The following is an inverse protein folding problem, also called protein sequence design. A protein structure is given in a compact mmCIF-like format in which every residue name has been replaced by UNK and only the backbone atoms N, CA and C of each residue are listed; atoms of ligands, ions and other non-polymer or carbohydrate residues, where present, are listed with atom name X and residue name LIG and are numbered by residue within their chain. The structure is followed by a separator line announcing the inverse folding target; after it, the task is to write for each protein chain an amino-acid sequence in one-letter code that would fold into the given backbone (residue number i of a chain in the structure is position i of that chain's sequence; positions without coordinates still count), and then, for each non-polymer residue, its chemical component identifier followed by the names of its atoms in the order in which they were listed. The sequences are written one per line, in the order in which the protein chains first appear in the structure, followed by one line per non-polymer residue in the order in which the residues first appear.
data_IF_674309000237
#
_entry.id   IF_674309000237
#
_cell.length_a   1.000
_cell.length_b   1.000
_cell.length_c   1.000
_cell.angle_alpha   90.00
_cell.angle_beta   90.00
_cell.angle_gamma   90.00
#
_symmetry.space_group_name_H-M   'P 1'
#
loop_
_entity.id
_entity.type
_entity.pdbx_description
1 polymer ?
#
# COMPACT_ATOMS: atom_id res chain seq x y z
N UNK A 1 25.31 -8.99 12.54
CA UNK A 1 24.13 -7.38 13.11
C UNK A 1 23.64 -7.77 14.32
N UNK A 2 22.59 -8.13 15.28
CA UNK A 2 21.99 -8.48 16.06
C UNK A 2 22.63 -8.13 17.36
N UNK A 3 24.56 -8.59 17.48
CA UNK A 3 25.19 -8.97 18.41
C UNK A 3 25.84 -7.55 18.23
N UNK A 4 26.49 -7.16 17.13
CA UNK A 4 27.05 -5.80 17.04
C UNK A 4 25.84 -4.32 17.81
N UNK A 5 25.05 -4.28 17.13
CA UNK A 5 23.71 -3.74 17.51
C UNK A 5 23.89 -3.63 19.53
N UNK A 6 23.51 -5.20 20.11
CA UNK A 6 23.33 -5.04 21.31
C UNK A 6 24.91 -4.75 22.14
N UNK A 7 26.08 -4.93 21.32
CA UNK A 7 27.36 -4.63 22.31
C UNK A 7 27.25 -2.40 22.27
N UNK A 8 26.90 -2.28 20.97
CA UNK A 8 27.20 -1.01 20.74
C UNK A 8 26.02 -0.06 21.37
N UNK A 9 24.99 -0.27 21.17
CA UNK A 9 23.59 0.78 21.97
C UNK A 9 22.65 -0.05 22.43
N UNK A 10 23.03 1.14 22.96
CA UNK A 10 22.22 1.01 24.80
C UNK A 10 20.46 0.58 24.47
N UNK A 11 19.85 -0.29 25.07
CA UNK A 11 18.26 -0.36 25.00
C UNK A 11 17.46 0.97 24.76
N UNK A 12 17.96 1.92 25.91
CA UNK A 12 17.45 3.31 26.11
C UNK A 12 17.31 3.97 25.34
N UNK A 13 18.81 3.94 24.39
CA UNK A 13 18.91 4.72 23.37
C UNK A 13 18.11 4.49 22.20
N UNK A 14 17.17 3.19 22.18
CA UNK A 14 16.21 2.93 20.78
C UNK A 14 15.20 3.00 21.24
N UNK A 15 14.09 2.71 22.75
CA UNK A 15 13.09 2.75 23.25
C UNK A 15 12.62 3.67 23.74
N UNK A 16 13.46 4.85 23.77
CA UNK A 16 13.24 5.98 24.33
C UNK A 16 12.96 6.94 23.08
N UNK A 17 11.88 7.52 22.45
CA UNK A 17 11.49 8.73 22.15
C UNK A 17 12.15 9.82 21.98
N UNK A 18 13.52 10.46 22.96
CA UNK A 18 14.21 11.49 23.07
C UNK A 18 14.94 11.37 21.94
N UNK A 19 14.27 12.01 21.22
CA UNK A 19 15.38 12.00 19.47
C UNK A 19 16.46 12.96 19.62
N UNK A 20 16.31 13.61 21.32
CA UNK A 20 17.34 14.81 21.18
C UNK A 20 18.33 14.59 22.39
N UNK A 21 18.71 13.50 22.46
CA UNK A 21 19.25 12.76 23.66
C UNK A 21 20.79 12.17 23.02
N UNK A 22 21.52 13.46 23.25
CA UNK A 22 23.08 13.77 22.44
C UNK A 22 23.97 11.91 22.49
N UNK A 23 23.84 11.82 23.77
CA UNK A 23 24.18 10.24 23.80
C UNK A 23 23.67 9.22 22.81
N UNK A 24 22.49 8.96 22.93
CA UNK A 24 21.89 8.21 22.07
C UNK A 24 21.87 8.27 19.88
N UNK A 25 22.11 9.62 20.40
CA UNK A 25 22.23 9.91 18.65
C UNK A 25 24.06 9.30 18.23
N UNK A 26 24.65 9.85 19.49
CA UNK A 26 26.10 9.27 19.23
C UNK A 26 26.11 7.56 19.32
N UNK A 27 25.38 6.87 20.31
CA UNK A 27 25.57 5.31 20.04
C UNK A 27 25.32 4.97 18.64
N UNK A 28 24.05 5.52 18.35
CA UNK A 28 23.17 5.19 17.27
C UNK A 28 24.15 5.36 15.81
N UNK A 29 24.56 6.39 15.89
CA UNK A 29 25.39 7.27 15.00
C UNK A 29 26.67 6.30 14.89
N UNK A 30 26.97 5.74 15.74
CA UNK A 30 28.87 5.46 16.08
C UNK A 30 29.30 4.36 14.92
N UNK A 31 30.41 4.70 14.58
CA UNK A 31 31.52 4.05 13.52
C UNK A 31 31.42 2.60 13.28
N UNK A 32 31.10 2.28 14.41
CA UNK A 32 31.10 0.60 14.39
C UNK A 32 29.43 -0.27 14.11
N UNK A 33 28.65 0.89 14.30
CA UNK A 33 27.39 0.73 13.76
C UNK A 33 26.87 0.92 12.15
N UNK A 34 27.39 1.91 12.22
CA UNK A 34 27.22 2.46 10.79
C UNK A 34 28.30 1.35 9.49
N UNK A 35 29.17 1.13 10.05
CA UNK A 35 30.11 -0.22 9.55
C UNK A 35 28.84 -1.61 9.21
N UNK A 36 28.47 -1.68 10.45
CA UNK A 36 27.78 -2.91 10.43
C UNK A 36 26.16 -3.11 9.35
N UNK A 37 25.62 -1.22 9.37
CA UNK A 37 24.60 -0.74 8.24
C UNK A 37 24.98 -1.37 7.33
N UNK A 38 26.43 -0.70 6.80
CA UNK A 38 26.78 -0.59 5.42
C UNK A 38 26.78 -1.66 4.91
N UNK A 39 27.59 -2.76 5.56
CA UNK A 39 27.74 -3.92 5.26
C UNK A 39 26.65 -5.09 5.08
N UNK A 40 25.17 -4.75 4.96
CA UNK A 40 23.89 -4.75 5.18
C UNK A 40 23.38 -3.81 4.33
N UNK A 41 24.08 -3.16 3.53
CA UNK A 41 23.29 -2.16 2.79
C UNK A 41 21.94 -2.57 1.86
N UNK A 42 22.42 -4.02 1.46
CA UNK A 42 21.83 -4.36 0.28
C UNK A 42 20.98 -5.65 1.04
N UNK A 43 20.77 -5.50 2.05
CA UNK A 43 20.01 -6.63 3.27
C UNK A 43 18.54 -5.19 3.32
N UNK A 44 17.61 -6.72 3.66
CA UNK A 44 16.05 -6.16 3.87
C UNK A 44 16.15 -6.41 5.05
N UNK A 45 15.25 -5.45 6.01
CA UNK A 45 15.32 -6.20 7.47
C UNK A 45 13.31 -5.98 6.92
N UNK A 46 12.88 -7.28 7.77
CA UNK A 46 11.44 -7.10 7.89
C UNK A 46 11.06 -7.21 9.50
N UNK A 47 10.19 -6.35 9.39
CA UNK A 47 9.29 -6.03 11.53
C UNK A 47 7.97 -6.00 11.19
N UNK A 48 7.31 -6.86 12.53
CA UNK A 48 5.97 -6.42 12.26
C UNK A 48 5.46 -5.35 12.59
N UNK A 49 4.92 -4.91 11.55
CA UNK A 49 4.12 -3.30 11.64
C UNK A 49 3.02 -3.28 12.14
N UNK A 50 2.07 -4.47 12.23
CA UNK A 50 0.71 -4.32 13.21
C UNK A 50 0.84 -6.15 13.63
N UNK A 51 0.34 -6.22 14.86
CA UNK A 51 0.58 -5.23 16.01
C UNK A 51 1.92 -4.62 16.53
N UNK A 52 1.99 -3.27 16.70
CA UNK A 52 3.37 -2.85 16.67
C UNK A 52 3.27 -3.36 17.80
N UNK A 53 5.29 -4.33 18.28
CA UNK A 53 5.23 -4.86 19.18
C UNK A 53 5.94 -4.72 20.40
N UNK A 54 5.86 -3.08 20.50
CA UNK A 54 6.20 -2.10 21.80
C UNK A 54 5.65 -0.91 21.78
N UNK A 55 4.40 -0.86 21.20
CA UNK A 55 3.14 -0.12 21.83
C UNK A 55 1.81 -0.95 22.20
N UNK A 56 1.70 -0.68 23.68
CA UNK A 56 0.24 -1.20 24.34
C UNK A 56 -0.78 -0.78 24.29
N UNK A 57 -1.89 -1.06 23.84
CA UNK A 57 -3.06 -0.42 24.03
C UNK A 57 -4.16 -0.99 22.99
N UNK A 58 -4.89 -0.62 23.83
CA UNK A 58 -6.73 -1.56 22.97
C UNK A 58 -7.08 -1.66 21.53
N UNK A 59 -6.03 -0.39 20.87
CA UNK A 59 -5.91 -0.99 19.20
C UNK A 59 -4.76 -1.71 18.99
N UNK A 60 -3.50 -1.83 19.44
CA UNK A 60 -2.43 -2.79 19.85
C UNK A 60 -2.46 -3.89 20.13
N UNK A 61 -2.94 -5.57 19.79
CA UNK A 61 -2.90 -6.11 20.42
C UNK A 61 -3.12 -7.23 19.38
N UNK A 62 -2.40 -8.73 19.68
CA UNK A 62 -2.16 -9.70 18.59
C UNK A 62 -3.32 -10.33 17.95
N UNK A 63 -4.27 -10.27 18.49
CA UNK A 63 -5.75 -10.58 18.00
C UNK A 63 -6.68 -9.36 17.24
N UNK A 64 -6.07 -8.35 16.77
CA UNK A 64 -6.50 -6.76 16.11
C UNK A 64 -7.08 -7.26 14.88
N UNK A 65 -6.19 -8.37 13.99
CA UNK A 65 -6.49 -8.74 12.94
C UNK A 65 -7.32 -9.59 12.89
N UNK A 66 -8.03 -10.18 12.14
CA UNK A 66 -8.69 -11.65 12.58
C UNK A 66 -7.96 -12.53 11.22
N UNK A 67 -8.69 -11.98 10.06
CA UNK A 67 -8.52 -12.43 8.61
C UNK A 67 -8.02 -11.50 7.46
N UNK A 68 -6.49 -11.26 7.71
CA UNK A 68 -6.33 -10.27 6.44
C UNK A 68 -6.21 -11.05 5.65
N UNK A 69 -6.36 -10.34 4.59
CA UNK A 69 -5.96 -10.97 2.76
C UNK A 69 -5.41 -10.23 2.25
N UNK A 70 -5.50 -8.84 1.99
CA UNK A 70 -5.11 -7.67 1.16
C UNK A 70 -4.64 -6.99 1.53
N UNK A 71 -3.98 -5.98 0.84
CA UNK A 71 -3.92 -4.47 1.86
C UNK A 71 -3.32 -3.15 0.42
N UNK A 72 -3.64 -2.21 0.43
CA UNK A 72 -3.57 -1.27 -0.14
C UNK A 72 -3.24 0.17 0.24
N UNK A 73 -2.64 0.87 -0.48
CA UNK A 73 -2.27 2.72 0.29
C UNK A 73 -3.53 3.14 0.05
N UNK A 74 -3.49 4.07 1.11
CA UNK A 74 -4.70 5.17 0.90
C UNK A 74 -3.65 6.55 0.04
N UNK A 75 -4.49 7.68 -0.50
CA UNK A 75 -3.66 8.59 -1.47
C UNK A 75 -3.19 9.53 -0.04
N UNK A 76 -3.47 9.28 1.34
CA UNK A 76 -2.09 9.94 2.49
C UNK A 76 -0.74 8.68 2.59
N UNK A 77 -0.07 8.93 2.19
CA UNK A 77 1.35 7.92 2.64
C UNK A 77 1.20 7.42 3.79
N UNK A 78 0.86 8.09 4.92
CA UNK A 78 0.72 7.40 6.52
C UNK A 78 -0.66 6.54 6.60
N UNK A 79 -1.30 6.09 5.68
CA UNK A 79 -2.43 5.26 6.15
C UNK A 79 -2.63 3.98 5.10
N UNK A 80 -2.74 2.75 5.26
CA UNK A 80 -3.17 1.76 4.73
C UNK A 80 -4.55 1.04 5.06
N UNK A 81 -4.70 0.45 4.32
CA UNK A 81 -6.05 0.21 4.01
C UNK A 81 -5.82 -1.83 3.90
N UNK A 82 -6.76 -2.50 4.64
CA UNK A 82 -6.27 -3.50 4.93
C UNK A 82 -7.93 -4.12 4.75
N UNK A 83 -8.00 -5.62 3.76
CA UNK A 83 -9.18 -5.87 3.59
C UNK A 83 -9.01 -7.43 4.71
N UNK A 84 -9.17 -6.65 5.79
CA UNK A 84 -9.86 -7.67 6.99
C UNK A 84 -11.48 -7.02 7.70
N UNK A 85 -11.83 -8.57 7.81
CA UNK A 85 -13.44 -8.37 9.12
C UNK A 85 -13.37 -6.51 9.85
N UNK A 86 -12.38 -5.69 9.73
CA UNK A 86 -11.27 -4.35 10.94
C UNK A 86 -11.34 -3.62 10.67
N UNK A 87 -10.85 -3.29 9.11
CA UNK A 87 -10.54 -2.11 8.74
C UNK A 87 -8.97 -1.11 8.61
N UNK A 88 -8.81 -0.05 8.40
CA UNK A 88 -7.75 0.28 7.82
C UNK A 88 -6.66 0.86 9.38
N UNK A 89 -5.54 0.54 8.99
CA UNK A 89 -4.61 0.92 9.84
C UNK A 89 -3.72 2.07 9.30
N UNK A 90 -3.42 3.11 10.68
CA UNK A 90 -2.20 3.51 10.85
C UNK A 90 -1.22 2.80 11.23
N UNK A 91 -0.37 2.70 11.14
CA UNK A 91 0.85 2.10 12.37
C UNK A 91 0.33 2.49 13.71
N UNK A 92 0.54 3.52 13.72
CA UNK A 92 -0.28 3.36 15.16
C UNK A 92 -1.68 3.77 15.63
N UNK A 93 -2.44 3.63 14.41
CA UNK A 93 -4.15 3.16 14.83
C UNK A 93 -4.66 2.05 14.13
N UNK A 94 -5.21 1.24 14.61
CA UNK A 94 -6.47 -0.01 13.91
C UNK A 94 -7.49 0.73 14.16
N UNK A 95 -8.48 1.00 13.04
CA UNK A 95 -10.03 1.30 13.01
C UNK A 95 -10.57 0.81 12.02
N UNK A 96 -11.70 0.17 12.06
CA UNK A 96 -13.03 -0.55 11.88
C UNK A 96 -13.67 0.39 11.17
N UNK A 97 -13.44 0.62 9.57
CA UNK A 97 -14.40 1.90 8.64
C UNK A 97 -16.08 0.94 8.55
N UNK A 98 -15.88 0.06 8.19
CA UNK A 98 -17.22 -0.61 7.60
C UNK A 98 -17.25 -1.91 8.22
N UNK A 99 -18.66 -2.38 8.65
CA UNK A 99 -19.07 -3.62 8.01
C UNK A 99 -19.94 -5.03 7.36
N UNK A 100 -19.83 -6.40 7.26
CA UNK A 100 -20.69 -6.70 6.77
C UNK A 100 -19.84 -7.13 5.51
N UNK A 101 -18.83 -7.08 5.50
CA UNK A 101 -17.89 -7.99 4.64
C UNK A 101 -17.81 -8.81 5.08
N UNK A 102 -18.11 -10.26 4.23
CA UNK A 102 -17.74 -11.80 4.70
C UNK A 102 -16.58 -12.24 4.12
N UNK A 103 -16.57 -12.43 2.77
CA UNK A 103 -15.20 -12.91 2.02
C UNK A 103 -14.59 -11.83 0.82
N UNK A 104 -13.71 -11.06 2.01
CA UNK A 104 -13.01 -9.69 1.05
C UNK A 104 -11.73 -10.61 0.39
N UNK A 105 -11.29 -10.60 -0.73
CA UNK A 105 -10.19 -11.48 -1.33
C UNK A 105 -9.32 -9.83 -1.94
N UNK A 106 -9.53 -8.80 -2.46
CA UNK A 106 -9.23 -7.92 -2.73
C UNK A 106 -9.75 -6.51 -2.13
N UNK A 107 -8.85 -5.37 -1.91
CA UNK A 107 -8.84 -4.20 -1.67
C UNK A 107 -7.99 -2.66 -2.58
N UNK A 108 -8.80 -2.05 -2.89
CA UNK A 108 -7.87 -1.01 -3.85
C UNK A 108 -8.65 0.05 -3.18
N UNK A 109 -7.30 1.60 -3.29
CA UNK A 109 -8.27 2.90 -2.66
C UNK A 109 -8.20 3.27 -4.08
N UNK A 110 -9.21 3.97 -4.59
CA UNK A 110 -9.51 5.02 -5.53
C UNK A 110 -10.33 6.41 -5.33
N UNK A 111 -9.45 8.00 -4.91
CA UNK A 111 -9.84 8.80 -4.44
C UNK A 111 -10.42 9.00 -3.16
N UNK A 112 -10.08 8.11 -2.25
CA UNK A 112 -10.95 8.21 -0.74
C UNK A 112 -12.13 7.20 -0.75
N UNK A 113 -12.27 6.39 -1.79
CA UNK A 113 -13.46 5.19 -1.85
C UNK A 113 -12.74 4.03 -2.41
N UNK A 114 -12.95 3.30 -0.99
CA UNK A 114 -12.25 1.52 -1.00
C UNK A 114 -13.26 0.63 -2.02
N UNK A 115 -12.77 0.32 -3.01
CA UNK A 115 -13.44 -1.13 -3.50
C UNK A 115 -12.82 -2.26 -3.02
N UNK A 116 -13.44 -3.24 -3.08
CA UNK A 116 -13.32 -4.47 -2.47
C UNK A 116 -13.96 -5.69 -2.77
N UNK A 117 -13.00 -6.74 -3.40
CA UNK A 117 -14.17 -8.01 -4.05
C UNK A 117 -14.57 -8.63 -2.81
N UNK A 118 -15.71 -8.99 -2.46
CA UNK A 118 -15.88 -10.06 -2.25
C UNK A 118 -16.41 -11.39 -2.64
N UNK A 119 -15.08 -12.15 -3.16
CA UNK A 119 -15.50 -13.36 -4.14
C UNK A 119 -16.16 -14.24 -3.72
N UNK A 120 -16.38 -14.68 -2.53
CA UNK A 120 -17.39 -15.40 -2.05
C UNK A 120 -19.13 -15.18 -2.36
N UNK A 121 -19.25 -13.97 -2.94
CA UNK A 121 -20.41 -13.16 -2.98
C UNK A 121 -21.16 -12.84 -3.91
N UNK A 122 -19.34 -12.97 -5.42
CA UNK A 122 -19.95 -12.63 -6.34
C UNK A 122 -20.24 -11.46 -6.83
N UNK A 123 -19.17 -10.36 -5.99
CA UNK A 123 -19.85 -8.94 -6.40
C UNK A 123 -18.34 -7.96 -6.01
N UNK A 124 -18.15 -6.91 -6.28
CA UNK A 124 -17.49 -5.85 -5.98
C UNK A 124 -18.27 -4.65 -5.07
N UNK A 125 -18.03 -4.34 -4.13
CA UNK A 125 -18.17 -3.34 -3.12
C UNK A 125 -17.64 -2.18 -3.41
N UNK A 126 -18.12 -1.11 -2.96
CA UNK A 126 -17.45 0.13 -2.22
C UNK A 126 -18.07 0.95 -0.81
N UNK A 127 -16.94 1.45 -0.32
CA UNK A 127 -17.18 2.24 0.87
C UNK A 127 -16.62 3.38 0.36
N UNK A 128 -17.50 4.84 0.84
CA UNK A 128 -16.80 5.75 0.92
C UNK A 128 -16.47 6.22 2.23
N UNK A 129 -15.63 6.23 2.95
CA UNK A 129 -14.94 6.54 4.01
C UNK A 129 -14.36 8.28 4.30
N UNK A 130 -14.54 8.33 2.98
CA UNK A 130 -14.19 9.90 3.04
C UNK A 130 -15.24 11.15 2.73
N UNK A 131 -16.51 10.49 2.57
CA UNK A 131 -17.61 11.40 2.31
C UNK A 131 -17.52 12.03 0.72
N UNK A 132 -16.47 11.42 0.27
CA UNK A 132 -16.70 11.92 -1.12
C UNK A 132 -17.49 12.33 -2.11
N UNK A 133 -19.00 11.25 -1.95
CA UNK A 133 -19.57 11.03 -2.76
C UNK A 133 -21.03 12.09 -1.94
N UNK A 134 -21.10 12.66 -1.18
CA UNK A 134 -21.83 13.46 -0.42
C UNK A 134 -22.13 14.67 -1.67
N UNK A 135 -22.92 15.22 -1.67
CA UNK A 135 -23.32 16.57 -2.40
C UNK A 135 -23.55 17.45 -1.43
N UNK A 136 -22.22 18.53 -1.63
CA UNK A 136 -22.48 19.56 -0.62
C UNK A 136 -23.31 20.54 -1.62
N UNK A 137 -24.49 20.84 -1.30
CA UNK A 137 -25.21 21.86 -2.11
C UNK A 137 -24.66 23.37 -1.25
N UNK A 138 -23.74 23.49 -0.76
CA UNK A 138 -23.34 25.13 -0.31
C UNK A 138 -22.49 25.10 -1.47
N UNK A 139 -21.51 24.32 -1.94
CA UNK A 139 -20.85 24.37 -2.58
C UNK A 139 -20.47 23.99 -3.93
N UNK A 140 -21.61 23.10 -4.77
CA UNK A 140 -21.47 22.34 -5.98
C UNK A 140 -22.03 23.95 -6.85
N UNK A 141 -22.03 23.06 -8.00
CA UNK A 141 -22.10 24.36 -8.92
C UNK A 141 -23.45 24.67 -9.66
N UNK A 142 -23.83 24.85 -10.58
CA UNK A 142 -25.19 25.36 -10.80
C UNK A 142 -25.58 23.78 -11.82
N UNK A 143 -24.74 23.40 -12.72
CA UNK A 143 -25.03 22.28 -13.12
C UNK A 143 -25.35 20.97 -12.45
N UNK A 144 -24.18 20.76 -11.24
CA UNK A 144 -24.78 19.24 -10.38
C UNK A 144 -25.73 19.77 -9.63
N UNK A 145 -25.75 21.42 -9.07
CA UNK A 145 -27.16 21.16 -8.50
C UNK A 145 -28.58 21.34 -9.70
N UNK A 146 -28.14 21.36 -10.70
CA UNK A 146 -29.29 21.63 -11.97
C UNK A 146 -29.80 19.61 -11.93
N UNK A 147 -28.96 19.17 -12.22
CA UNK A 147 -28.76 17.19 -12.47
C UNK A 147 -29.52 16.84 -11.11
N UNK A 148 -29.44 17.09 -9.88
CA UNK A 148 -29.80 16.74 -8.71
C UNK A 148 -31.23 17.24 -8.31
N UNK A 149 -31.65 18.33 -8.91
CA UNK A 149 -32.72 18.84 -8.64
C UNK A 149 -33.93 18.20 -9.80
N UNK A 150 -33.26 17.90 -11.09
CA UNK A 150 -34.19 17.24 -11.85
C UNK A 150 -34.14 15.78 -11.73
N UNK A 151 -33.42 15.14 -10.52
CA UNK A 151 -33.43 13.81 -9.74
C UNK A 151 -34.46 13.88 -9.31
N UNK A 152 -34.95 15.15 -8.06
CA UNK A 152 -35.77 15.41 -7.49
C UNK A 152 -37.28 15.49 -8.20
N UNK A 153 -36.97 15.56 -9.09
CA UNK A 153 -38.49 16.11 -10.34
C UNK A 153 -38.45 17.11 -10.04
N UNK A 154 -37.43 18.45 -9.69
CA UNK A 154 -37.80 19.79 -9.46
C UNK A 154 -38.52 20.32 -10.90
N UNK A 155 -39.48 21.06 -11.15
CA UNK A 155 -39.66 21.84 -12.69
C UNK A 155 -38.69 22.82 -12.83
N UNK A 156 -38.36 22.62 -14.38
CA UNK A 156 -37.32 23.09 -14.83
C UNK A 156 -36.26 24.09 -13.61
N UNK A 157 -35.25 23.39 -13.26
CA UNK A 157 -34.03 24.03 -12.52
C UNK A 157 -32.91 24.89 -13.10
N UNK A 158 -33.05 25.10 -14.42
CA UNK A 158 -32.04 25.18 -15.14
C UNK A 158 -32.38 27.29 -15.39
N UNK A 159 -33.85 27.07 -15.02
CA UNK A 159 -34.06 29.13 -15.35
C UNK A 159 -34.07 29.35 -13.91
N UNK A 160 -34.41 28.36 -12.64
CA UNK A 160 -33.42 29.19 -11.50
C UNK A 160 -32.18 29.76 -11.45
N UNK A 161 -32.19 30.95 -10.23
CA UNK A 161 -30.71 31.37 -10.08
C UNK A 161 -30.20 30.27 -8.77
N UNK A 162 -29.07 30.64 -8.68
CA UNK A 162 -28.19 29.36 -7.85
C UNK A 162 -28.77 29.61 -6.19
N UNK A 163 -28.94 30.96 -5.62
CA UNK A 163 -29.46 30.62 -4.65
C UNK A 163 -30.75 30.26 -4.25
N UNK A 164 -31.46 30.62 -5.38
CA UNK A 164 -33.41 30.28 -5.37
C UNK A 164 -32.85 28.10 -5.49
N UNK A 165 -32.31 27.75 -6.32
CA UNK A 165 -32.53 26.65 -6.04
C UNK A 165 -31.64 25.51 -5.20
N UNK A 166 -30.34 26.16 -4.52
CA UNK A 166 -29.96 25.85 -3.21
C UNK A 166 -31.40 25.65 -2.17
N UNK A 167 -32.47 26.82 -2.29
CA UNK A 167 -33.34 26.64 -1.53
C UNK A 167 -34.55 25.88 -1.50
N UNK A 168 -34.74 25.33 -2.70
CA UNK A 168 -35.71 24.22 -3.17
C UNK A 168 -35.19 23.10 -3.04
N UNK A 169 -33.59 22.92 -3.23
CA UNK A 169 -33.57 21.53 -3.21
C UNK A 169 -33.53 21.44 -1.48
N UNK A 170 -33.27 21.94 -1.32
CA UNK A 170 -32.88 22.14 0.35
C UNK A 170 -34.59 21.65 1.14
N UNK A 171 -35.50 22.58 0.55
CA UNK A 171 -37.21 21.89 1.25
C UNK A 171 -37.41 20.66 0.52
N UNK A 172 -37.08 20.49 -0.71
CA UNK A 172 -37.55 19.14 -1.11
C UNK A 172 -36.67 17.73 -0.24
N UNK A 173 -35.27 17.94 0.14
CA UNK A 173 -34.78 17.08 0.86
C UNK A 173 -35.15 16.96 2.62
N UNK A 174 -35.94 17.87 2.90
CA UNK A 174 -36.67 17.83 4.14
C UNK A 174 -37.63 17.56 4.09
N UNK A 175 -38.35 17.58 3.11
CA UNK A 175 -40.22 16.88 2.74
C UNK A 175 -39.58 15.42 2.57
N UNK A 176 -38.87 14.89 1.65
CA UNK A 176 -38.69 13.84 1.69
C UNK A 176 -38.10 13.00 2.52
N UNK A 177 -37.57 13.24 3.81
CA UNK A 177 -37.08 12.63 5.15
C UNK A 177 -35.77 11.54 4.47
N UNK A 178 -35.11 12.01 3.64
CA UNK A 178 -33.99 11.81 3.18
C UNK A 178 -32.92 11.52 3.83
N UNK A 179 -32.19 10.23 4.45
CA UNK A 179 -31.26 10.33 5.63
C UNK A 179 -30.00 10.50 5.26
N UNK A 180 -29.26 10.63 6.27
CA UNK A 180 -28.40 12.17 6.43
C UNK A 180 -26.63 11.39 5.88
N UNK A 181 -27.07 10.71 5.55
CA UNK A 181 -25.34 10.36 4.82
C UNK A 181 -25.37 8.64 4.42
N UNK A 182 -24.19 8.45 3.86
CA UNK A 182 -24.24 6.82 3.33
C UNK A 182 -22.68 6.64 3.60
N UNK A 183 -21.94 7.39 4.41
CA UNK A 183 -20.74 7.36 5.08
C UNK A 183 -20.29 6.18 5.78
N UNK A 184 -19.57 5.45 5.26
CA UNK A 184 -18.76 4.22 6.01
C UNK A 184 -19.92 2.91 5.71
N UNK A 185 -20.87 3.40 4.37
CA UNK A 185 -21.95 2.10 4.12
C UNK A 185 -20.98 1.20 2.96
N UNK A 186 -21.27 -0.25 3.31
CA UNK A 186 -20.98 -0.54 2.02
C UNK A 186 -21.99 -1.45 0.84
N UNK A 187 -21.80 -0.93 -0.39
CA UNK A 187 -22.76 -0.62 -0.98
C UNK A 187 -22.05 -1.37 -2.82
N UNK A 188 -23.30 -2.06 -3.24
CA UNK A 188 -22.15 -2.85 -4.49
C UNK A 188 -22.30 -1.95 -5.45
N UNK A 189 -20.78 -2.13 -6.85
CA UNK A 189 -20.88 -1.91 -7.68
C UNK A 189 -21.33 -2.60 -8.69
N UNK A 190 -22.22 -2.03 -9.50
CA UNK A 190 -22.49 -2.56 -10.69
C UNK A 190 -21.97 -2.28 -11.82
N UNK A 191 -21.16 -3.10 -12.67
CA UNK A 191 -20.33 -2.89 -13.80
C UNK A 191 -20.83 -3.54 -15.15
N UNK A 192 -22.18 -3.60 -14.92
CA UNK A 192 -22.89 -3.60 -16.04
C UNK A 192 -22.30 -5.75 -16.77
N UNK A 193 -21.98 -6.09 -15.94
CA UNK A 193 -21.40 -7.05 -16.79
C UNK A 193 -22.74 -8.35 -15.74
N UNK A 194 -23.47 -9.24 -16.06
CA UNK A 194 -24.11 -10.36 -15.53
C UNK A 194 -23.42 -11.64 -15.11
N UNK A 195 -23.16 -11.52 -13.37
CA UNK A 195 -22.55 -12.52 -12.86
C UNK A 195 -21.03 -12.87 -12.65
N UNK A 196 -20.18 -11.57 -12.28
CA UNK A 196 -18.88 -12.33 -11.91
C UNK A 196 -18.56 -12.78 -10.74
N UNK A 197 -17.02 -13.61 -10.85
CA UNK A 197 -16.63 -13.71 -9.39
C UNK A 197 -15.43 -13.03 -9.54
N UNK A 198 -15.19 -11.55 -9.08
CA UNK A 198 -14.48 -11.39 -8.71
C UNK A 198 -13.10 -11.39 -7.72
N UNK A 199 -11.99 -11.35 -8.06
CA UNK A 199 -10.89 -11.99 -7.13
C UNK A 199 -9.91 -10.86 -6.84
N UNK A 200 -9.66 -10.47 -8.02
CA UNK A 200 -8.30 -8.89 -7.61
C UNK A 200 -8.77 -7.82 -8.54
N UNK A 201 -8.34 -6.34 -7.94
CA UNK A 201 -8.45 -5.81 -8.40
C UNK A 201 -7.02 -4.77 -8.09
N UNK A 202 -6.51 -4.02 -9.58
CA UNK A 202 -5.52 -3.23 -9.52
C UNK A 202 -5.98 -1.82 -10.08
N UNK A 203 -5.69 -0.93 -9.05
CA UNK A 203 -5.86 0.49 -9.56
C UNK A 203 -4.73 1.23 -10.85
N UNK A 204 -5.25 1.48 -11.69
CA UNK A 204 -4.80 2.01 -13.58
C UNK A 204 -4.52 3.59 -13.26
N UNK A 205 -5.79 4.48 -13.04
CA UNK A 205 -6.13 6.21 -13.21
C UNK A 205 -7.34 6.34 -11.81
N UNK A 206 -7.12 7.61 -11.80
CA UNK A 206 -8.21 7.90 -11.08
C UNK A 206 -9.76 7.62 -10.87
N UNK A 207 -9.98 7.18 -12.24
CA UNK A 207 -11.81 6.76 -12.61
C UNK A 207 -11.77 5.05 -13.26
N UNK A 208 -10.45 4.01 -13.01
CA UNK A 208 -9.80 3.40 -13.98
C UNK A 208 -9.33 2.44 -13.56
N UNK A 209 -9.83 1.36 -13.47
CA UNK A 209 -8.50 -0.04 -12.78
C UNK A 209 -9.32 -0.97 -13.58
N UNK A 210 -8.22 -2.29 -13.07
CA UNK A 210 -8.69 -3.65 -13.50
C UNK A 210 -9.26 -4.67 -12.60
N UNK A 211 -9.87 -5.60 -13.19
CA UNK A 211 -10.56 -6.97 -11.81
C UNK A 211 -10.34 -8.03 -12.99
N UNK A 212 -10.09 -9.04 -12.45
CA UNK A 212 -9.49 -10.31 -12.77
C UNK A 212 -11.12 -11.27 -12.19
N UNK A 213 -11.72 -11.48 -13.47
CA UNK A 213 -12.90 -12.48 -13.54
C UNK A 213 -12.34 -13.87 -13.00
N UNK A 214 -12.71 -14.53 -12.59
CA UNK A 214 -12.19 -15.77 -11.99
C UNK A 214 -13.58 -17.05 -13.05
N UNK A 215 -14.76 -16.23 -13.26
CA UNK A 215 -15.45 -17.05 -13.95
C UNK A 215 -15.32 -16.87 -15.45
N UNK A 216 -15.13 -15.38 -16.03
CA UNK A 216 -14.88 -15.50 -17.30
C UNK A 216 -13.63 -16.02 -17.56
N UNK A 217 -12.41 -16.26 -16.63
CA UNK A 217 -11.30 -16.28 -17.04
C UNK A 217 -10.68 -14.96 -17.48
N UNK A 218 -10.65 -13.57 -17.05
CA UNK A 218 -10.92 -12.87 -17.74
C UNK A 218 -10.52 -11.66 -16.93
N UNK A 219 -9.69 -10.57 -17.40
CA UNK A 219 -9.06 -9.51 -16.67
C UNK A 219 -9.95 -8.21 -17.15
N UNK A 220 -10.96 -7.76 -16.71
CA UNK A 220 -12.04 -6.68 -17.07
C UNK A 220 -11.07 -5.28 -16.44
N UNK A 221 -10.91 -4.19 -18.12
CA UNK A 221 -11.08 -3.05 -17.26
C UNK A 221 -12.34 -2.44 -17.21
N UNK A 222 -12.12 -1.44 -16.40
CA UNK A 222 -13.60 -1.02 -15.66
C UNK A 222 -13.60 0.44 -15.57
N UNK A 223 -13.82 1.27 -16.05
CA UNK A 223 -14.29 2.61 -15.89
C UNK A 223 -15.47 3.30 -14.54
N UNK A 224 -15.63 4.00 -13.66
CA UNK A 224 -16.16 4.37 -12.68
C UNK A 224 -16.79 6.04 -12.51
N UNK A 225 -17.69 5.88 -12.94
CA UNK A 225 -18.61 6.64 -12.96
C UNK A 225 -19.71 7.58 -12.11
N UNK A 226 -20.36 8.51 -11.56
CA UNK A 226 -20.91 9.06 -10.57
C UNK A 226 -22.48 9.20 -11.28
N UNK A 227 -23.74 8.78 -10.73
CA UNK A 227 -24.16 8.58 -10.94
C UNK A 227 -25.07 9.77 -9.71
N UNK A 228 -26.44 10.34 -9.87
CA UNK A 228 -27.16 11.46 -9.41
C UNK A 228 -27.87 10.04 -8.07
N UNK A 229 -28.06 10.22 -6.84
CA UNK A 229 -28.70 9.48 -6.28
C UNK A 229 -29.20 10.58 -4.90
N UNK A 230 -30.20 9.61 -4.05
CA UNK A 230 -31.09 10.30 -2.87
C UNK A 230 -30.01 11.26 -2.18
N UNK A 231 -28.89 10.57 -1.79
CA UNK A 231 -27.65 11.28 -0.73
C UNK A 231 -26.35 11.82 -1.08
N UNK A 232 -26.93 12.36 -2.69
CA UNK A 232 -25.47 12.63 -3.50
C UNK A 232 -25.33 12.19 -5.10
N UNK A 233 -24.21 11.48 -5.01
CA UNK A 233 -23.82 10.54 -5.67
C UNK A 233 -23.66 9.32 -5.06
N UNK A 234 -24.20 7.95 -6.36
CA UNK A 234 -24.00 6.48 -6.28
C UNK A 234 -22.87 6.35 -7.47
N UNK A 235 -22.09 4.88 -7.56
CA UNK A 235 -21.19 4.71 -8.66
C UNK A 235 -21.69 3.29 -9.05
N UNK A 236 -21.16 3.64 -10.28
CA UNK A 236 -21.53 2.58 -11.49
C UNK A 236 -20.10 2.35 -12.15
N UNK A 237 -19.87 1.11 -12.84
CA UNK A 237 -18.67 0.71 -13.51
C UNK A 237 -19.33 0.76 -14.95
N UNK A 238 -18.21 0.92 -15.70
CA UNK A 238 -18.71 0.24 -17.30
C UNK A 238 -17.08 -0.53 -18.01
N UNK A 239 -17.87 -1.74 -18.19
CA UNK A 239 -16.96 -2.55 -18.49
C UNK A 239 -16.18 -1.99 -20.01
N UNK A 240 -15.17 -1.67 -19.82
CA UNK A 240 -14.33 -1.36 -21.21
C UNK A 240 -13.83 -2.14 -22.48
N UNK A 241 -12.98 -2.82 -21.40
CA UNK A 241 -12.17 -4.14 -22.48
C UNK A 241 -12.29 -5.37 -21.45
N UNK A 242 -11.88 -6.26 -22.05
CA UNK A 242 -11.49 -7.41 -21.33
C UNK A 242 -9.94 -8.37 -22.03
N UNK A 243 -9.48 -9.06 -21.03
CA UNK A 243 -8.34 -9.76 -21.91
C UNK A 243 -8.19 -11.63 -21.45
N UNK A 244 -8.46 -12.12 -22.43
CA UNK A 244 -8.52 -13.78 -21.91
C UNK A 244 -7.61 -14.34 -21.18
N UNK A 245 -7.25 -14.97 -20.34
CA UNK A 245 -6.31 -15.60 -19.40
C UNK A 245 -7.05 -17.28 -19.27
N UNK A 246 -6.90 -17.81 -19.93
CA UNK A 246 -7.18 -19.12 -20.55
C UNK A 246 -6.73 -19.82 -19.25
N UNK A 247 -5.53 -19.84 -18.51
CA UNK A 247 -5.14 -20.95 -17.69
C UNK A 247 -5.21 -20.34 -16.33
N UNK A 248 -6.21 -19.06 -16.41
CA UNK A 248 -6.25 -18.49 -15.08
C UNK A 248 -6.96 -19.48 -13.93
N UNK A 249 -7.03 -19.82 -12.78
CA UNK A 249 -7.87 -20.69 -11.88
C UNK A 249 -8.19 -19.72 -10.23
N UNK A 250 -7.53 -18.31 -10.28
CA UNK A 250 -7.77 -17.45 -9.51
C UNK A 250 -7.10 -16.81 -9.31
N UNK A 251 -7.13 -15.24 -9.92
CA UNK A 251 -5.95 -14.32 -9.37
C UNK A 251 -5.92 -13.93 -8.20
N UNK A 252 -4.68 -14.13 -7.61
CA UNK A 252 -4.14 -14.01 -6.23
C UNK A 252 -3.80 -12.70 -5.89
N UNK A 253 -2.75 -12.13 -7.34
CA UNK A 253 -2.08 -10.66 -7.20
C UNK A 253 -2.06 -10.59 -8.77
N UNK A 254 -1.92 -8.90 -8.80
CA UNK A 254 -2.31 -8.50 -9.51
C UNK A 254 -1.93 -6.89 -9.80
N UNK A 255 -0.61 -6.55 -10.46
CA UNK A 255 0.09 -5.78 -10.29
C UNK A 255 -0.04 -4.78 -12.09
N UNK A 256 -0.56 -3.26 -12.47
CA UNK A 256 -0.37 -2.67 -13.36
C UNK A 256 1.06 -2.23 -13.88
N UNK A 257 1.38 -1.78 -14.79
CA UNK A 257 2.71 -1.24 -15.27
C UNK A 257 2.80 -0.84 -16.89
N UNK A 258 2.07 -0.06 -16.77
CA UNK A 258 1.97 0.83 -18.06
C UNK A 258 1.70 0.01 -18.99
N UNK A 259 2.15 -0.96 -20.33
CA UNK A 259 1.59 -1.95 -20.93
C UNK A 259 1.21 -3.43 -20.43
N UNK A 260 1.73 -3.65 -19.49
CA UNK A 260 1.76 -4.44 -19.10
C UNK A 260 0.99 -4.90 -17.58
N UNK A 261 0.20 -5.68 -17.13
CA UNK A 261 -0.37 -6.51 -16.24
C UNK A 261 0.23 -7.73 -15.92
N UNK A 262 0.79 -7.54 -14.37
CA UNK A 262 1.51 -9.18 -13.88
C UNK A 262 0.42 -9.78 -12.76
N UNK A 263 0.35 -10.94 -13.31
CA UNK A 263 -1.15 -11.57 -12.56
C UNK A 263 -0.26 -12.99 -11.84
N UNK A 264 -0.18 -12.98 -10.60
CA UNK A 264 0.32 -14.46 -9.88
C UNK A 264 -1.17 -15.31 -9.51
N UNK A 265 -1.04 -16.43 -9.94
CA UNK A 265 -1.83 -17.49 -10.12
C UNK A 265 -1.61 -18.79 -9.30
N UNK A 266 -2.50 -19.52 -8.44
CA UNK A 266 -1.92 -20.90 -8.09
C UNK A 266 -1.67 -22.18 -9.00
N UNK A 267 -2.40 -21.68 -9.83
CA UNK A 267 -2.44 -23.04 -10.97
C UNK A 267 -1.27 -22.27 -12.40
N UNK A 268 -1.52 -21.25 -12.78
CA UNK A 268 -0.51 -20.59 -13.84
C UNK A 268 0.69 -20.26 -13.30
N UNK A 269 1.24 -19.94 -12.35
CA UNK A 269 2.54 -19.20 -11.54
C UNK A 269 2.15 -17.66 -12.12
N UNK A 270 3.38 -17.54 -12.14
CA UNK A 270 3.44 -16.03 -12.72
C UNK A 270 3.33 -15.30 -14.24
N UNK A 271 2.69 -15.02 -14.62
CA UNK A 271 1.94 -14.71 -15.81
C UNK A 271 2.42 -12.86 -16.24
N UNK A 272 2.34 -12.63 -17.49
CA UNK A 272 2.80 -11.14 -17.85
C UNK A 272 1.51 -11.72 -19.02
N UNK A 273 0.75 -10.14 -19.01
CA UNK A 273 -0.01 -9.45 -20.35
C UNK A 273 0.29 -8.61 -20.71
N UNK A 274 0.36 -8.19 -22.27
CA UNK A 274 0.54 -7.12 -22.78
C UNK A 274 -1.15 -6.47 -23.02
N UNK A 275 -0.88 -5.48 -22.91
CA UNK A 275 -2.78 -4.89 -23.15
C UNK A 275 -2.48 -4.03 -24.44
N UNK A 276 -1.57 -4.05 -25.29
CA UNK A 276 -1.75 -3.89 -26.64
C UNK A 276 -2.24 -4.43 -27.52
N UNK A 277 -1.12 -6.14 -27.17
CA UNK A 277 -1.36 -6.89 -28.30
C UNK A 277 -2.51 -8.24 -27.73
N UNK A 278 -3.11 -8.19 -26.62
CA UNK A 278 -3.82 -8.42 -26.08
C UNK A 278 -3.06 -10.17 -25.85
N UNK A 279 -1.86 -10.29 -25.44
CA UNK A 279 -1.14 -11.50 -25.02
C UNK A 279 -0.83 -11.57 -24.06
N UNK A 280 -0.93 -13.20 -23.12
CA UNK A 280 -0.22 -13.24 -22.15
C UNK A 280 1.62 -14.26 -22.37
N UNK A 281 2.29 -14.34 -21.52
CA UNK A 281 3.07 -15.10 -21.21
C UNK A 281 3.20 -15.36 -19.97
N UNK A 282 3.97 -16.44 -19.97
CA UNK A 282 4.26 -17.12 -18.14
C UNK A 282 5.63 -16.90 -17.91
N UNK A 283 5.80 -16.20 -17.09
CA UNK A 283 7.43 -15.54 -16.39
C UNK A 283 7.86 -16.69 -15.81
N UNK A 284 6.94 -17.66 -14.83
CA UNK A 284 7.72 -18.50 -13.76
C UNK A 284 5.90 -19.58 -14.08
N UNK A 285 6.43 -20.84 -14.06
CA UNK A 285 5.51 -21.39 -13.48
C UNK A 285 5.48 -22.14 -12.27
N UNK A 286 4.38 -22.45 -12.02
CA UNK A 286 3.67 -23.23 -10.27
C UNK A 286 4.70 -24.44 -10.38
N UNK A 287 5.02 -24.78 -9.14
CA UNK A 287 5.47 -25.84 -9.00
C UNK A 287 6.88 -25.95 -9.21
N UNK A 288 8.10 -24.70 -9.05
CA UNK A 288 9.26 -24.97 -8.62
C UNK A 288 9.68 -24.44 -7.57
N UNK A 289 11.10 -25.03 -7.85
CA UNK A 289 11.66 -24.32 -6.35
C UNK A 289 11.57 -22.94 -5.52
N UNK A 290 11.57 -22.10 -6.91
CA UNK A 290 11.18 -20.50 -6.81
C UNK A 290 9.56 -19.87 -6.52
N UNK A 291 8.92 -20.93 -7.55
CA UNK A 291 7.52 -20.44 -7.66
C UNK A 291 6.71 -21.92 -7.01
N UNK A 292 6.36 -21.94 -5.84
CA UNK A 292 5.00 -22.54 -5.32
C UNK A 292 3.68 -22.74 -5.42
N UNK A 293 3.36 -21.51 -4.67
CA UNK A 293 1.84 -20.51 -4.53
C UNK A 293 1.79 -19.25 -4.68
N UNK A 294 2.66 -18.59 -5.68
CA UNK A 294 2.73 -17.03 -5.69
C UNK A 294 1.24 -16.28 -5.37
N UNK A 295 0.85 -15.68 -4.57
CA UNK A 295 -0.51 -15.43 -4.22
C UNK A 295 -0.53 -13.14 -4.48
N UNK A 296 -0.15 -12.44 -3.53
CA UNK A 296 0.53 -11.05 -3.64
C UNK A 296 1.28 -10.88 -4.40
N UNK A 297 1.42 -9.75 -5.34
CA UNK A 297 2.48 -8.72 -6.32
C UNK A 297 2.27 -7.53 -6.44
N UNK A 298 3.31 -6.76 -6.30
CA UNK A 298 3.89 -5.66 -6.71
C UNK A 298 4.65 -5.00 -7.20
N UNK A 299 4.75 -4.38 -8.14
CA UNK A 299 5.95 -3.63 -8.48
C UNK A 299 6.68 -2.65 -7.24
N UNK A 300 8.44 -2.68 -7.44
CA UNK A 300 9.14 -1.70 -7.04
C UNK A 300 10.14 -1.08 -8.26
N UNK A 301 10.13 -0.07 -8.65
CA UNK A 301 11.12 0.04 -9.33
C UNK A 301 10.92 -0.45 -10.87
N UNK A 302 11.70 -0.67 -11.55
CA UNK A 302 11.84 -2.07 -12.44
C UNK A 302 11.82 -3.40 -11.97
N UNK A 303 11.56 -3.79 -10.74
CA UNK A 303 11.41 -4.97 -10.32
C UNK A 303 10.13 -5.53 -10.12
N UNK A 304 9.56 -6.66 -9.62
CA UNK A 304 8.27 -7.25 -9.30
C UNK A 304 9.06 -8.49 -7.89
N UNK A 305 7.84 -7.90 -6.89
CA UNK A 305 8.17 -8.82 -5.92
C UNK A 305 6.77 -9.38 -5.47
N UNK A 306 6.72 -10.37 -5.36
CA UNK A 306 5.60 -11.08 -5.26
C UNK A 306 5.78 -12.57 -3.74
N UNK A 307 4.92 -12.90 -2.93
CA UNK A 307 4.79 -13.53 -1.87
C UNK A 307 4.57 -14.82 -2.36
N UNK A 308 5.02 -15.84 -2.38
CA UNK A 308 4.45 -17.65 -2.30
C UNK A 308 4.31 -17.80 -0.80
N UNK A 309 3.27 -18.46 -0.83
CA UNK A 309 2.47 -18.93 -0.12
C UNK A 309 3.58 -20.12 0.57
N UNK A 310 3.19 -21.01 -0.03
CA UNK A 310 3.93 -22.76 -0.54
C UNK A 310 5.45 -22.13 0.10
N UNK A 311 6.09 -21.13 -0.11
CA UNK A 311 7.17 -20.99 -0.06
C UNK A 311 7.77 -20.23 1.47
N UNK A 312 6.45 -19.53 1.84
CA UNK A 312 6.66 -18.70 3.23
C UNK A 312 7.58 -17.91 2.70
N UNK A 313 7.75 -17.10 1.71
CA UNK A 313 8.74 -16.49 1.43
C UNK A 313 8.23 -15.09 0.67
N UNK A 314 8.89 -14.08 0.13
CA UNK A 314 9.21 -12.97 -0.97
C UNK A 314 9.97 -13.43 -1.52
N UNK A 315 10.12 -13.58 -2.92
CA UNK A 315 10.83 -13.65 -4.08
C UNK A 315 10.26 -11.91 -4.79
N UNK A 316 11.53 -11.87 -5.96
CA UNK A 316 11.67 -10.92 -6.29
C UNK A 316 12.41 -11.36 -7.88
N UNK A 317 11.84 -10.71 -8.92
CA UNK A 317 12.25 -11.05 -10.02
C UNK A 317 12.28 -9.40 -10.65
N UNK A 318 13.93 -9.74 -11.12
CA UNK A 318 14.42 -8.74 -11.57
C UNK A 318 14.50 -7.83 -13.31
N UNK A 319 14.12 -6.61 -13.57
CA UNK A 319 13.93 -6.45 -14.94
C UNK A 319 12.69 -7.35 -15.43
N UNK A 320 11.60 -6.12 -14.63
CA UNK A 320 10.45 -6.68 -15.52
C UNK A 320 10.38 -6.41 -16.67
N UNK A 321 10.66 -5.34 -17.56
CA UNK A 321 10.81 -4.90 -19.08
C UNK A 321 11.56 -6.04 -19.69
N UNK A 322 12.86 -6.50 -19.71
CA UNK A 322 13.50 -7.27 -20.44
C UNK A 322 13.65 -8.75 -19.80
N UNK A 323 12.62 -8.98 -19.04
CA UNK A 323 12.59 -10.38 -18.40
C UNK A 323 12.92 -11.42 -19.37
N UNK A 324 13.37 -12.12 -19.30
CA UNK A 324 13.88 -13.63 -19.62
C UNK A 324 12.55 -14.72 -19.29
N UNK A 325 11.82 -14.99 -20.06
CA UNK A 325 10.79 -15.60 -20.12
C UNK A 325 11.67 -17.27 -20.24
N UNK A 326 12.93 -17.51 -20.70
CA UNK A 326 13.32 -18.87 -20.69
C UNK A 326 14.11 -19.13 -19.12
N UNK A 327 14.88 -18.15 -18.30
CA UNK A 327 15.47 -17.88 -17.26
C UNK A 327 15.60 -16.49 -16.75
N UNK A 328 13.93 -16.42 -15.94
CA UNK A 328 13.76 -14.96 -15.17
C UNK A 328 15.14 -15.44 -14.28
N UNK A 329 15.73 -13.73 -13.85
CA UNK A 329 16.37 -13.20 -12.73
C UNK A 329 16.05 -13.25 -11.72
N UNK A 330 15.41 -14.31 -10.70
CA UNK A 330 14.85 -14.24 -9.77
C UNK A 330 15.53 -14.58 -8.51
N UNK A 331 15.64 -14.01 -7.31
CA UNK A 331 16.11 -13.50 -6.09
C UNK A 331 15.14 -13.97 -5.13
N UNK A 332 15.19 -14.84 -3.95
CA UNK A 332 15.13 -14.69 -2.70
C UNK A 332 15.22 -13.19 -1.80
N UNK A 333 14.07 -12.33 -1.64
CA UNK A 333 13.72 -11.13 -1.48
C UNK A 333 13.58 -11.62 0.49
N UNK A 334 13.10 -12.04 0.85
CA UNK A 334 13.05 -12.35 2.42
C UNK A 334 11.99 -13.36 2.72
N UNK A 335 12.23 -13.82 4.04
CA UNK A 335 11.49 -15.54 4.64
C UNK A 335 12.63 -16.31 4.00
N UNK A 336 13.10 -17.25 5.58
CA UNK A 336 14.18 -18.26 5.28
C UNK A 336 12.95 -19.94 4.82
N UNK A 337 11.76 -19.70 4.62
CA UNK A 337 11.11 -20.37 4.20
C UNK A 337 10.26 -21.98 5.27
N UNK A 338 10.41 -21.59 6.28
CA UNK A 338 9.78 -21.54 7.86
C UNK A 338 8.68 -21.37 8.11
N UNK A 339 7.48 -21.96 8.69
CA UNK A 339 6.63 -21.43 9.01
C UNK A 339 6.55 -20.78 10.49
N UNK A 340 6.80 -19.56 10.39
CA UNK A 340 6.84 -18.85 11.47
C UNK A 340 6.51 -17.06 11.97
N UNK A 341 6.77 -16.69 12.88
CA UNK A 341 6.53 -14.74 12.51
C UNK A 341 7.88 -14.23 13.05
N UNK A 342 8.71 -14.71 13.24
CA UNK A 342 9.88 -14.30 13.97
C UNK A 342 10.37 -12.42 12.59
N UNK A 343 10.39 -11.65 13.21
CA UNK A 343 10.92 -10.45 12.92
C UNK A 343 12.66 -11.09 12.68
N UNK A 344 13.54 -10.04 11.57
CA UNK A 344 14.92 -10.26 11.07
C UNK A 344 15.07 -10.01 10.06
N UNK A 345 16.42 -10.13 9.95
CA UNK A 345 16.98 -9.81 8.20
C UNK A 345 16.55 -10.35 7.49
N UNK A 346 16.29 -10.45 6.24
CA UNK A 346 15.33 -10.55 5.14
C UNK A 346 15.27 -12.10 5.23
N UNK A 347 16.63 -12.81 5.18
CA UNK A 347 17.03 -14.28 4.85
C UNK A 347 16.23 -15.26 5.72
N UNK A 348 16.78 -14.74 6.96
CA UNK A 348 16.35 -15.20 8.43
C UNK A 348 14.82 -15.03 8.75
N UNK A 349 14.41 -14.22 8.61
CA UNK A 349 12.92 -13.81 9.05
C UNK A 349 11.89 -15.17 8.57
N UNK A 350 10.74 -14.72 9.30
CA UNK A 350 9.81 -16.26 8.88
C UNK A 350 8.38 -15.44 8.43
N UNK A 351 7.96 -16.21 7.53
CA UNK A 351 6.17 -15.80 7.47
C UNK A 351 5.57 -17.03 7.88
N UNK A 352 4.04 -16.98 7.79
CA UNK A 352 3.37 -18.30 7.76
C UNK A 352 2.63 -17.96 6.78
N UNK A 353 2.01 -17.19 5.96
CA UNK A 353 1.42 -17.48 5.13
C UNK A 353 1.06 -15.77 4.16
N UNK A 354 2.43 -15.45 3.21
CA UNK A 354 2.03 -13.87 2.67
C UNK A 354 1.54 -14.00 1.94
N UNK A 355 0.71 -13.08 2.20
CA UNK A 355 -0.88 -12.67 1.08
C UNK A 355 -0.34 -11.48 0.20
N UNK A 356 -1.36 -10.75 0.60
CA UNK A 356 -1.21 -9.43 0.14
C UNK A 356 0.06 -8.59 0.36
N UNK A 357 0.44 -7.83 -0.77
CA UNK A 357 1.35 -6.97 -0.81
C UNK A 357 1.07 -5.46 -1.09
N UNK A 358 1.17 -4.21 -1.07
CA UNK A 358 1.67 -3.24 -1.75
C UNK A 358 2.92 -2.66 -1.17
N UNK A 359 3.25 -1.11 -1.59
CA UNK A 359 4.10 -1.03 -1.99
C UNK A 359 4.22 1.05 -1.71
N UNK A 360 5.05 1.54 -0.74
CA UNK A 360 5.46 2.56 -1.25
C UNK A 360 6.94 2.89 -0.93
N UNK A 361 7.03 3.31 -2.16
CA UNK A 361 8.61 3.61 -2.63
C UNK A 361 9.15 2.42 -2.91
N UNK A 362 10.58 2.08 -1.94
CA UNK A 362 11.32 0.55 -1.69
C UNK A 362 10.72 0.31 -0.19
N UNK A 363 9.87 0.23 -0.38
CA UNK A 363 9.28 -0.27 1.58
C UNK A 363 7.66 -0.91 0.93
N UNK A 364 7.97 -2.35 1.49
CA UNK A 364 6.56 -3.02 1.65
C UNK A 364 5.70 -3.53 2.63
N UNK A 365 4.48 -3.42 2.72
CA UNK A 365 4.07 -3.65 3.50
C UNK A 365 3.28 -5.43 2.71
N UNK A 366 3.39 -6.03 3.36
CA UNK A 366 3.17 -7.27 3.41
C UNK A 366 1.92 -7.90 4.69
N UNK A 367 1.08 -8.64 4.19
CA UNK A 367 -0.17 -9.02 5.02
C UNK A 367 0.45 -10.70 5.22
N UNK A 368 0.75 -11.04 6.36
CA UNK A 368 1.08 -12.53 6.47
C UNK A 368 -0.05 -13.10 7.34
N UNK A 369 -1.06 -13.60 6.39
CA UNK A 369 -2.43 -14.29 6.65
C UNK A 369 -2.39 -15.04 8.00
N UNK A 370 -1.53 -16.00 8.31
CA UNK A 370 -1.30 -17.27 8.85
C UNK A 370 -1.02 -17.00 10.35
N UNK A 371 0.04 -15.89 10.25
CA UNK A 371 0.48 -14.75 11.28
C UNK A 371 -0.56 -13.53 11.79
N UNK A 372 -1.64 -13.29 10.96
CA UNK A 372 -2.75 -12.33 11.61
C UNK A 372 -1.66 -11.05 11.36
N UNK A 373 -0.74 -10.65 11.05
CA UNK A 373 0.07 -9.55 11.36
C UNK A 373 0.07 -9.00 9.75
N UNK A 374 0.58 -7.23 9.66
CA UNK A 374 1.26 -6.50 8.92
C UNK A 374 2.55 -6.84 9.12
N UNK A 375 3.82 -7.20 8.22
CA UNK A 375 4.89 -7.14 7.74
C UNK A 375 5.68 -5.63 7.27
N UNK A 376 6.09 -5.23 7.79
CA UNK A 376 6.88 -4.06 6.74
C UNK A 376 8.29 -4.76 6.43
N UNK A 377 8.55 -4.36 5.14
CA UNK A 377 9.59 -4.85 4.89
C UNK A 377 10.64 -3.85 4.26
N UNK A 378 11.69 -3.24 4.66
CA UNK A 378 12.79 -2.35 4.21
C UNK A 378 13.98 -2.36 4.00
N UNK A 379 14.59 -1.66 3.48
CA UNK A 379 16.27 -1.55 2.93
C UNK A 379 16.93 -0.64 4.23
N UNK A 380 17.90 -0.97 4.54
CA UNK A 380 18.79 -0.17 5.64
C UNK A 380 19.26 0.88 5.36
N UNK A 381 19.76 0.87 3.91
CA UNK A 381 20.28 1.97 3.18
C UNK A 381 19.79 3.19 3.86
N UNK A 382 18.47 3.71 3.69
CA UNK A 382 17.85 5.13 4.07
C UNK A 382 18.18 5.28 5.57
N UNK A 383 18.49 4.33 5.98
CA UNK A 383 18.76 4.35 8.02
C UNK A 383 20.17 4.98 7.95
N UNK A 384 21.23 4.22 7.55
CA UNK A 384 22.32 4.04 7.57
C UNK A 384 22.98 5.35 7.27
N UNK A 385 22.67 6.01 5.86
CA UNK A 385 22.83 7.27 5.31
C UNK A 385 21.92 8.83 6.05
N UNK A 386 20.79 8.65 7.06
CA UNK A 386 20.51 9.62 7.95
C UNK A 386 21.24 9.15 8.82
N UNK A 387 21.74 8.14 9.66
CA UNK A 387 22.42 8.17 10.99
C UNK A 387 24.26 8.56 10.55
N UNK A 388 24.79 8.51 9.03
CA UNK A 388 25.64 9.22 8.74
C UNK A 388 25.90 10.59 8.88
N UNK A 389 24.80 11.24 8.55
CA UNK A 389 24.66 12.40 8.42
C UNK A 389 24.46 13.27 9.83
N UNK A 390 24.12 12.59 10.45
CA UNK A 390 24.01 12.61 12.21
C UNK A 390 25.08 12.31 13.00
N UNK A 391 25.91 11.40 12.51
CA UNK A 391 27.83 11.47 13.39
C UNK A 391 28.49 12.62 12.36
N UNK A 392 28.18 13.21 11.67
CA UNK A 392 29.06 14.04 10.39
C UNK A 392 28.28 15.29 10.96
N UNK A 393 27.45 15.39 11.48
CA UNK A 393 26.93 16.29 12.35
C UNK A 393 27.62 16.99 13.48
N UNK A 394 27.52 15.77 14.36
CA UNK A 394 28.21 15.73 16.02
C UNK A 394 29.44 15.73 15.67
N UNK A 395 30.59 15.00 14.86
CA UNK A 395 31.80 14.96 14.65
C UNK A 395 32.80 16.70 14.42
N UNK A 396 31.69 16.94 13.62
CA UNK A 396 31.98 18.87 13.39
C UNK A 396 31.69 19.65 14.11
N UNK A 397 31.02 19.70 15.17
CA UNK A 397 30.92 20.06 16.52
C UNK A 397 31.71 19.73 17.89
N UNK A 398 32.51 18.47 17.78
CA UNK A 398 33.36 17.69 18.67
C UNK A 398 32.16 17.27 20.08
N UNK A 399 31.05 16.93 18.84
CA UNK A 399 30.07 16.19 20.30
C UNK A 399 30.50 14.50 20.68
N UNK A 400 30.43 14.17 21.61
CA UNK A 400 30.73 12.66 22.02
C UNK A 400 32.25 12.03 21.14
N UNK A 401 32.90 12.85 20.29
CA UNK A 401 33.59 12.31 19.47
C UNK A 401 34.57 10.74 19.91
N UNK A 402 34.71 10.37 21.30
CA UNK A 402 34.73 9.05 22.01
C UNK A 402 34.18 7.80 21.92
N UNK A 403 32.77 8.57 21.46
CA UNK A 403 31.34 7.43 21.61
C UNK A 403 31.50 6.57 20.00
N UNK A 404 31.62 8.20 19.22
CA UNK A 404 31.40 8.07 17.30
C UNK A 404 32.84 7.66 16.90
N UNK A 405 33.84 7.23 17.04
CA UNK A 405 34.98 6.36 16.91
C UNK A 405 36.21 7.03 16.87
N UNK A 406 37.38 6.90 16.96
CA UNK A 406 38.81 7.61 17.02
C UNK A 406 38.49 8.81 17.03
N UNK A 407 38.98 9.09 18.65
CA UNK A 407 38.64 10.06 19.35
C UNK A 407 39.23 11.93 19.06
N UNK A 408 39.35 12.29 17.80
CA UNK A 408 40.25 13.43 17.07
C UNK A 408 38.97 13.97 16.88
N UNK A 409 38.37 14.93 17.14
CA UNK A 409 38.15 15.98 16.23
C UNK A 409 38.42 16.03 14.69
N UNK A 410 37.26 16.38 13.94
CA UNK A 410 37.53 17.01 12.81
C UNK A 410 38.10 18.00 12.72
N UNK A 411 38.98 18.32 11.32
CA UNK A 411 39.67 19.60 11.43
C UNK A 411 38.55 21.04 10.95
N UNK A 412 38.69 21.92 10.67
CA UNK A 412 37.77 22.97 10.40
C UNK A 412 37.20 22.91 8.59
N UNK A 413 38.50 22.36 8.23
CA UNK A 413 38.05 22.38 6.70
C UNK A 413 37.27 21.49 6.81
N UNK A 414 37.36 20.01 7.12
CA UNK A 414 36.77 19.13 7.26
C UNK A 414 35.50 18.76 7.63
N UNK A 415 35.27 19.40 9.02
CA UNK A 415 33.58 19.91 9.33
C UNK A 415 32.94 21.20 8.31
N UNK A 416 33.44 21.73 7.51
CA UNK A 416 32.58 22.63 6.37
C UNK A 416 32.39 21.94 5.28
N UNK A 417 33.69 20.83 4.86
CA UNK A 417 32.69 20.60 3.96
C UNK A 417 31.92 19.19 4.56
N UNK A 418 32.24 18.38 5.63
CA UNK A 418 30.92 17.51 5.95
C UNK A 418 29.43 18.38 5.81
N UNK A 419 29.95 19.68 6.72
CA UNK A 419 28.53 20.50 6.65
C UNK A 419 27.81 20.79 5.30
N UNK A 420 28.54 20.64 4.66
CA UNK A 420 28.14 20.73 3.15
C UNK A 420 27.31 19.61 2.60
N UNK A 421 27.68 18.59 2.93
CA UNK A 421 27.17 17.27 2.53
C UNK A 421 26.35 17.11 3.34
N UNK A 422 26.13 17.83 4.64
CA UNK A 422 25.08 17.84 5.24
C UNK A 422 24.09 18.35 4.87
N UNK A 423 23.77 19.75 4.38
CA UNK A 423 23.25 20.53 3.96
C UNK A 423 22.34 20.25 2.61
N UNK A 424 23.18 19.54 1.84
CA UNK A 424 22.93 19.22 0.41
C UNK A 424 21.99 17.60 1.11
N UNK A 425 22.30 16.76 1.56
CA UNK A 425 21.46 15.86 2.40
C UNK A 425 19.83 16.41 2.31
N UNK A 426 19.64 17.30 3.70
CA UNK A 426 18.16 17.82 3.57
C UNK A 426 17.24 18.79 2.42
N UNK A 427 18.49 19.14 1.58
CA UNK A 427 18.48 19.95 0.55
C UNK A 427 17.46 18.90 -0.56
N UNK A 428 18.06 17.72 -0.80
CA UNK A 428 17.09 16.94 -1.76
C UNK A 428 16.32 16.26 -0.62
N UNK A 429 16.19 15.76 0.31
CA UNK A 429 14.79 15.64 1.39
C UNK A 429 13.95 16.21 1.13
N UNK A 430 14.11 17.78 1.27
CA UNK A 430 12.77 18.63 0.93
C UNK A 430 12.31 18.96 -0.69
N UNK A 431 13.48 18.50 -1.30
CA UNK A 431 12.81 18.49 -2.93
C UNK A 431 12.21 17.29 -3.08
N UNK A 432 12.39 15.99 -2.12
CA UNK A 432 11.98 14.56 -2.32
C UNK A 432 10.52 14.76 -1.77
N UNK A 433 10.28 15.39 -0.45
CA UNK A 433 9.30 15.71 0.24
C UNK A 433 8.10 16.69 -0.63
N UNK A 434 8.42 17.55 -1.64
CA UNK A 434 7.80 18.46 -2.17
C UNK A 434 7.24 17.77 -3.32
N UNK A 435 7.81 16.60 -3.85
CA UNK A 435 7.10 16.10 -5.01
C UNK A 435 6.34 14.60 -4.49
N UNK A 436 6.47 14.55 -3.33
CA UNK A 436 5.41 13.49 -3.18
C UNK A 436 4.48 14.05 -2.32
N UNK A 437 3.73 15.47 -1.81
CA UNK A 437 3.00 16.26 -1.38
C UNK A 437 2.60 17.20 -2.21
N UNK A 438 2.87 17.51 -3.58
CA UNK A 438 2.31 18.54 -4.43
C UNK A 438 1.59 17.13 -5.69
N UNK A 439 0.89 17.14 -5.68
CA UNK A 439 -0.39 16.29 -7.00
C UNK A 439 0.21 17.63 -8.36
N UNK A 440 0.98 16.73 -9.28
CA UNK A 440 0.30 17.81 -10.39
C UNK A 440 -1.00 17.77 -11.15
#
# INVERSE_FOLDING_TARGET
MGNVFRENISLDSVQRKDRQATAAIAETSSEKVLDCLHNSDNDVVVCTAVPEKYRKCDDNHPSILKEPVDICLSDDPSVLYVADRVGVIYPAEVKQLAKGLSTPSSIMNLDGILFVCESGKNKIVYIDHKDTLKLDISKSTKRNLCEYATFLEITEPEKSNLKTLRQIINRRIEAAGLPRGTKDTVRVLDIGINAVVPTKLVKVDKDLFFVADQKTKSILQVTVKRKVAAYGYDLFGTSLYSISVPDMSGCFGLAYCSNYLYLADHTAGILRLELDSNTDSVILKTGTEICNQPHGIAKVGTELIYSDVGKRALYKIKDIENVSLNQPDVVLFAGKGEEGNEDGLGKDCQFSQPSGICTEGNTLFVVDSGSKNIRLVTSLSPMHKYLSVLRDIYKSFSVHTEILGSGHSDDIRMSISKLKDVESFFENCTSEAKTLTFEN
#
